data_IF_031740192187
#
_entry.id   IF_031740192187
#
_cell.length_a   1.000
_cell.length_b   1.000
_cell.length_c   1.000
_cell.angle_alpha   90.00
_cell.angle_beta   90.00
_cell.angle_gamma   90.00
#
_symmetry.space_group_name_H-M   'P 1'
#
loop_
_entity.id
_entity.type
_entity.pdbx_description
1 polymer ?
#
# COMPACT_ATOMS: atom_id res chain seq x y z
N UNK A 1 10.28 -19.08 -43.36
CA UNK A 1 10.99 -18.04 -44.07
C UNK A 1 12.59 -18.48 -43.02
N UNK A 2 13.61 -19.30 -42.79
CA UNK A 2 14.69 -18.98 -41.97
C UNK A 2 15.61 -18.04 -41.93
N UNK A 3 15.56 -17.08 -43.24
CA UNK A 3 16.71 -16.20 -43.89
C UNK A 3 16.43 -15.11 -42.69
N UNK A 4 15.17 -14.83 -42.09
CA UNK A 4 15.06 -13.51 -40.83
C UNK A 4 15.76 -13.55 -39.88
N UNK A 5 16.26 -14.82 -39.47
CA UNK A 5 16.68 -15.30 -37.73
C UNK A 5 18.01 -14.57 -37.47
N UNK A 6 18.00 -13.20 -36.51
CA UNK A 6 19.09 -12.61 -36.16
C UNK A 6 19.31 -13.29 -34.61
N UNK A 7 18.54 -13.96 -34.26
CA UNK A 7 19.15 -14.85 -33.61
C UNK A 7 18.66 -16.35 -33.49
N UNK A 8 19.46 -17.46 -33.05
CA UNK A 8 19.28 -18.47 -33.10
C UNK A 8 17.61 -18.91 -32.42
N UNK A 9 16.90 -19.87 -32.82
CA UNK A 9 16.08 -20.19 -31.60
C UNK A 9 15.81 -20.80 -30.35
N UNK A 10 17.26 -21.89 -30.45
CA UNK A 10 17.67 -22.38 -29.22
C UNK A 10 18.13 -21.33 -28.01
N UNK A 11 18.56 -19.91 -28.52
CA UNK A 11 19.02 -19.02 -27.60
C UNK A 11 18.30 -18.20 -27.29
N UNK A 12 17.28 -17.90 -28.15
CA UNK A 12 15.90 -17.08 -28.14
C UNK A 12 14.68 -17.56 -27.22
N UNK A 13 14.73 -18.97 -26.66
CA UNK A 13 14.22 -19.73 -25.97
C UNK A 13 14.50 -20.23 -24.69
N UNK A 14 16.01 -19.44 -24.31
CA UNK A 14 16.83 -19.96 -23.73
C UNK A 14 16.59 -18.26 -22.50
N UNK A 15 16.75 -17.40 -23.29
CA UNK A 15 16.67 -16.47 -22.95
C UNK A 15 14.43 -16.34 -22.39
N UNK A 16 13.93 -16.24 -22.93
CA UNK A 16 12.30 -16.49 -22.86
C UNK A 16 12.39 -17.02 -21.73
N UNK A 17 12.87 -18.66 -21.38
CA UNK A 17 12.74 -19.14 -20.16
C UNK A 17 13.06 -18.36 -18.85
N UNK A 18 14.31 -17.89 -19.28
CA UNK A 18 15.01 -16.91 -18.13
C UNK A 18 13.80 -15.67 -17.73
N UNK A 19 13.59 -15.16 -18.79
CA UNK A 19 12.54 -13.43 -19.08
C UNK A 19 11.49 -14.31 -18.00
N UNK A 20 11.10 -15.61 -18.44
CA UNK A 20 9.41 -15.52 -17.59
C UNK A 20 9.64 -16.11 -16.20
N UNK A 21 11.33 -16.51 -15.81
CA UNK A 21 11.63 -16.78 -14.28
C UNK A 21 12.12 -15.31 -13.30
N UNK A 22 12.46 -14.34 -14.61
CA UNK A 22 12.04 -12.75 -13.27
C UNK A 22 11.43 -12.11 -13.37
N UNK A 23 10.23 -12.76 -14.30
CA UNK A 23 8.76 -12.12 -14.81
C UNK A 23 7.51 -12.48 -13.55
N UNK A 24 8.52 -13.32 -12.36
CA UNK A 24 7.64 -13.26 -11.03
C UNK A 24 7.17 -12.20 -10.39
N UNK A 25 6.41 -11.41 -10.46
CA UNK A 25 5.82 -10.37 -9.78
C UNK A 25 6.48 -10.65 -8.29
N UNK A 26 7.10 -11.37 -7.71
CA UNK A 26 8.11 -11.21 -6.55
C UNK A 26 10.00 -11.16 -6.69
N UNK A 27 10.05 -10.88 -7.73
CA UNK A 27 11.96 -10.91 -7.36
C UNK A 27 12.08 -9.29 -7.54
N UNK A 28 12.65 -8.42 -6.91
CA UNK A 28 12.79 -7.32 -5.93
C UNK A 28 13.72 -6.44 -7.63
N UNK A 29 13.32 -6.35 -8.57
CA UNK A 29 14.07 -5.76 -9.81
C UNK A 29 13.01 -4.97 -10.02
N UNK A 30 13.48 -3.79 -8.94
CA UNK A 30 12.32 -2.23 -9.54
C UNK A 30 13.19 -2.15 -10.63
N UNK A 31 13.09 -1.68 -11.71
CA UNK A 31 14.26 -0.66 -12.81
C UNK A 31 14.72 0.67 -11.99
N UNK A 32 15.00 1.26 -11.90
CA UNK A 32 15.65 2.24 -11.21
C UNK A 32 14.64 3.51 -11.18
N UNK A 33 13.20 3.63 -10.18
CA UNK A 33 12.18 4.44 -10.53
C UNK A 33 12.57 5.54 -10.30
N UNK A 34 12.08 6.17 -11.56
CA UNK A 34 12.57 7.69 -11.91
C UNK A 34 11.40 8.17 -10.84
N UNK A 35 11.88 9.54 -10.02
CA UNK A 35 10.87 9.74 -8.89
C UNK A 35 9.55 9.93 -9.52
N UNK A 36 8.93 8.90 -9.19
CA UNK A 36 7.41 8.89 -9.41
C UNK A 36 6.96 10.15 -8.83
N UNK A 37 6.39 10.96 -9.17
CA UNK A 37 5.38 12.26 -9.61
C UNK A 37 3.92 11.72 -8.88
N UNK A 38 3.10 12.31 -8.43
CA UNK A 38 2.28 11.61 -7.73
C UNK A 38 1.09 11.43 -8.71
N UNK A 39 1.21 11.68 -10.24
CA UNK A 39 0.32 11.95 -11.18
C UNK A 39 0.61 10.78 -12.03
N UNK A 40 2.32 10.29 -12.04
CA UNK A 40 2.91 9.41 -13.53
C UNK A 40 1.78 8.38 -13.67
N UNK A 41 1.79 8.25 -14.94
CA UNK A 41 0.77 6.91 -15.71
C UNK A 41 -0.72 6.95 -14.84
N UNK A 42 -1.17 8.26 -14.38
CA UNK A 42 -2.74 7.96 -14.11
C UNK A 42 -3.57 9.25 -15.03
N UNK A 43 -2.87 10.26 -15.91
CA UNK A 43 -3.07 11.23 -16.26
C UNK A 43 -3.40 11.14 -17.57
N UNK A 44 -4.58 10.79 -18.06
CA UNK A 44 -4.46 10.71 -19.34
C UNK A 44 -5.03 12.14 -20.53
N UNK A 45 -4.76 11.97 -21.19
CA UNK A 45 -5.38 13.09 -22.70
C UNK A 45 -7.23 12.76 -22.86
N UNK A 46 -8.00 14.09 -23.19
CA UNK A 46 -9.48 13.91 -22.97
C UNK A 46 -9.28 13.39 -24.24
N UNK A 47 -8.90 14.28 -24.90
CA UNK A 47 -9.13 14.17 -26.67
C UNK A 47 -8.00 12.87 -27.11
N UNK A 48 -7.51 12.47 -27.04
CA UNK A 48 -6.86 11.20 -28.09
C UNK A 48 -6.80 9.89 -26.96
N UNK A 49 -7.26 10.04 -25.41
CA UNK A 49 -7.01 9.02 -24.51
C UNK A 49 -5.53 8.54 -24.02
N UNK A 50 -4.35 9.23 -25.04
CA UNK A 50 -3.22 9.31 -24.46
C UNK A 50 -2.50 9.53 -23.21
N UNK A 51 -1.61 8.76 -23.05
CA UNK A 51 -0.60 9.50 -21.63
C UNK A 51 -0.14 11.11 -21.73
N UNK A 52 -0.47 11.40 -20.76
CA UNK A 52 0.15 12.72 -20.58
C UNK A 52 1.69 12.87 -19.77
N UNK A 53 2.47 13.46 -19.92
CA UNK A 53 3.87 13.47 -19.52
C UNK A 53 4.45 14.66 -19.03
N UNK A 54 5.20 14.74 -18.01
CA UNK A 54 5.51 16.75 -17.87
C UNK A 54 6.44 16.72 -19.09
N UNK A 55 6.06 17.58 -19.78
CA UNK A 55 6.96 18.42 -20.58
C UNK A 55 8.17 19.71 -20.14
N UNK A 56 8.05 19.91 -19.24
CA UNK A 56 9.11 20.65 -18.43
C UNK A 56 9.04 20.47 -17.04
N UNK A 57 9.97 20.48 -16.11
CA UNK A 57 9.82 20.44 -14.46
C UNK A 57 8.94 20.96 -14.02
N UNK A 58 7.45 21.67 -14.60
CA UNK A 58 6.56 22.39 -13.96
C UNK A 58 5.42 21.85 -14.30
N UNK A 59 4.91 21.26 -15.88
CA UNK A 59 3.72 21.44 -16.63
C UNK A 59 3.61 19.87 -17.20
N UNK A 60 2.72 19.72 -17.12
CA UNK A 60 1.93 18.41 -17.70
C UNK A 60 1.57 18.78 -19.28
N UNK A 61 1.52 17.56 -19.77
CA UNK A 61 0.72 18.17 -21.44
C UNK A 61 0.87 16.71 -21.93
N UNK A 62 -0.02 16.77 -23.24
CA UNK A 62 -0.41 15.22 -23.88
C UNK A 62 1.35 14.82 -24.64
N UNK A 63 1.66 13.67 -24.33
CA UNK A 63 2.88 13.07 -25.12
C UNK A 63 2.66 12.74 -26.48
N UNK A 64 1.16 12.04 -27.02
CA UNK A 64 0.88 12.15 -28.35
C UNK A 64 1.18 12.78 -29.30
N UNK A 65 0.61 14.58 -28.77
CA UNK A 65 0.63 16.03 -29.13
C UNK A 65 1.94 16.06 -29.32
N UNK A 66 2.71 16.17 -28.94
CA UNK A 66 4.21 16.76 -28.32
C UNK A 66 5.17 15.85 -28.79
N UNK A 67 5.47 14.76 -29.22
CA UNK A 67 6.25 13.43 -29.33
C UNK A 67 5.99 12.77 -31.01
N UNK A 68 4.20 13.08 -31.02
CA UNK A 68 4.46 12.31 -32.59
C UNK A 68 3.34 13.09 -33.40
N UNK A 69 2.79 14.75 -33.16
CA UNK A 69 1.70 15.21 -33.52
C UNK A 69 0.16 14.46 -33.41
N UNK A 70 0.09 13.49 -33.20
CA UNK A 70 -1.28 12.35 -33.61
C UNK A 70 -2.30 12.54 -33.13
N UNK A 71 -2.35 14.24 -31.83
CA UNK A 71 -3.05 14.33 -31.09
C UNK A 71 -3.23 15.99 -31.26
N UNK A 72 -4.37 16.62 -31.20
CA UNK A 72 -4.16 18.84 -31.74
C UNK A 72 -4.31 19.08 -30.16
N UNK A 73 -4.52 18.30 -28.87
CA UNK A 73 -4.45 18.86 -27.28
C UNK A 73 -3.09 19.50 -26.93
N UNK A 74 -2.85 20.71 -27.29
CA UNK A 74 -1.39 21.16 -26.66
C UNK A 74 -1.33 22.37 -25.71
N UNK A 75 -2.33 22.02 -24.56
CA UNK A 75 -2.42 22.47 -23.61
C UNK A 75 -2.05 22.06 -22.58
N UNK A 76 -1.22 22.70 -21.50
CA UNK A 76 -0.14 22.21 -20.28
C UNK A 76 -1.03 22.94 -19.40
N UNK A 77 -1.05 22.20 -18.30
CA UNK A 77 -1.24 22.49 -16.99
C UNK A 77 -0.56 22.59 -15.54
N UNK A 78 0.15 23.50 -15.12
CA UNK A 78 1.15 23.05 -13.87
C UNK A 78 0.44 21.95 -13.06
N UNK A 79 2.00 21.47 -12.83
CA UNK A 79 1.68 20.35 -12.09
C UNK A 79 1.53 20.45 -10.38
N UNK A 80 2.00 21.74 -9.61
CA UNK A 80 1.84 21.68 -8.76
C UNK A 80 0.02 21.77 -8.29
N UNK A 81 -0.65 22.68 -9.34
CA UNK A 81 -1.91 23.36 -9.26
C UNK A 81 -3.02 21.59 -9.40
N UNK A 82 -2.82 20.68 -10.34
CA UNK A 82 -3.34 19.54 -10.58
C UNK A 82 -3.06 18.38 -9.44
N UNK A 83 -1.74 18.52 -8.78
CA UNK A 83 -1.42 17.63 -7.62
C UNK A 83 -2.16 18.46 -6.47
N UNK A 84 -2.36 19.59 -6.20
CA UNK A 84 -2.89 19.76 -4.56
C UNK A 84 -4.27 19.39 -5.01
N UNK A 85 -4.33 20.05 -6.32
CA UNK A 85 -6.17 19.51 -6.54
C UNK A 85 -6.76 18.48 -6.39
N UNK A 86 -5.90 17.06 -6.65
CA UNK A 86 -6.39 15.69 -6.75
C UNK A 86 -6.09 15.56 -4.95
N UNK A 87 -5.05 16.10 -4.44
CA UNK A 87 -5.03 15.84 -2.96
C UNK A 87 -6.18 16.37 -2.05
N UNK A 88 -6.46 17.45 -2.53
CA UNK A 88 -7.63 18.17 -2.07
C UNK A 88 -9.17 17.24 -2.12
N UNK A 89 -9.21 16.78 -3.44
CA UNK A 89 -10.34 16.55 -3.76
C UNK A 89 -10.62 14.92 -2.69
N UNK A 90 -9.27 14.12 -3.35
CA UNK A 90 -9.43 13.08 -1.97
C UNK A 90 -9.23 13.29 -0.46
N UNK A 91 -9.07 14.73 -0.06
CA UNK A 91 -9.29 14.70 1.37
C UNK A 91 -10.37 14.81 1.61
N UNK A 92 -11.76 15.73 0.81
CA UNK A 92 -12.94 15.72 1.10
C UNK A 92 -13.98 14.70 0.62
N UNK A 93 -13.02 13.99 -0.55
CA UNK A 93 -13.54 12.61 -0.03
C UNK A 93 -13.48 11.45 1.03
N UNK A 94 -12.46 11.31 1.36
CA UNK A 94 -11.70 11.08 2.86
C UNK A 94 -12.44 11.10 4.20
N UNK A 95 -12.87 12.41 3.81
CA UNK A 95 -13.44 13.41 4.89
C UNK A 95 -14.83 13.21 5.01
N UNK A 96 -15.94 11.98 4.14
CA UNK A 96 -16.87 12.02 4.12
C UNK A 96 -16.85 10.91 5.81
N UNK A 97 -18.31 11.15 5.82
CA UNK A 97 -19.11 10.91 7.38
C UNK A 97 -18.92 8.68 7.12
N UNK A 98 -19.71 8.57 5.78
CA UNK A 98 -19.55 7.30 5.67
C UNK A 98 -18.08 6.51 5.26
N UNK A 99 -16.76 7.61 4.96
CA UNK A 99 -15.89 6.84 4.84
C UNK A 99 -15.20 6.42 6.21
N UNK A 100 -15.52 7.22 6.67
CA UNK A 100 -15.12 7.37 7.82
C UNK A 100 -15.18 5.85 8.81
N UNK A 101 -16.85 6.32 9.00
CA UNK A 101 -17.05 5.15 9.50
C UNK A 101 -17.23 3.68 9.16
N UNK A 102 -16.44 3.17 8.02
CA UNK A 102 -15.79 2.71 7.05
C UNK A 102 -14.72 1.91 7.67
N UNK A 103 -13.68 2.93 7.70
CA UNK A 103 -12.53 2.59 7.87
C UNK A 103 -12.14 2.20 9.70
N UNK A 104 -13.00 3.06 10.49
CA UNK A 104 -13.23 2.96 11.80
C UNK A 104 -13.97 0.92 11.95
N UNK A 105 -14.79 0.54 11.14
CA UNK A 105 -15.35 -0.59 11.19
C UNK A 105 -14.10 -1.60 10.62
N UNK A 106 -13.44 -1.17 9.58
CA UNK A 106 -12.33 -2.33 9.25
C UNK A 106 -10.90 -2.43 10.25
N UNK A 107 -11.05 -1.19 10.49
CA UNK A 107 -9.54 -1.49 11.66
C UNK A 107 -10.06 -2.23 12.80
N UNK A 108 -11.35 -2.12 13.00
CA UNK A 108 -11.98 -2.72 14.38
C UNK A 108 -11.45 -4.03 14.01
N UNK A 109 -12.37 -4.52 12.72
CA UNK A 109 -12.48 -5.57 12.46
C UNK A 109 -11.23 -6.53 12.58
N UNK A 110 -9.90 -5.74 12.02
CA UNK A 110 -8.47 -6.36 11.98
C UNK A 110 -7.93 -6.32 13.36
N UNK A 111 -8.18 -5.73 14.04
CA UNK A 111 -8.04 -4.87 15.38
C UNK A 111 -8.36 -6.59 16.61
N UNK A 112 -9.87 -6.94 15.90
CA UNK A 112 -10.10 -8.26 16.59
C UNK A 112 -9.62 -9.28 16.12
N UNK A 113 -9.08 -9.55 15.00
CA UNK A 113 -8.58 -10.76 14.06
C UNK A 113 -7.21 -10.58 15.09
N UNK A 114 -6.69 -9.51 15.20
CA UNK A 114 -5.23 -9.80 15.69
C UNK A 114 -5.24 -10.12 17.22
N UNK A 115 -5.97 -9.54 17.68
CA UNK A 115 -6.18 -10.11 19.58
C UNK A 115 -6.83 -11.29 19.71
N UNK A 116 -7.79 -11.85 18.61
CA UNK A 116 -8.27 -13.43 18.41
C UNK A 116 -6.99 -14.35 18.40
N UNK A 117 -5.50 -13.61 17.39
CA UNK A 117 -4.72 -14.60 16.76
C UNK A 117 -3.61 -14.85 18.42
N UNK A 118 -3.90 -13.84 18.77
CA UNK A 118 -2.80 -13.22 20.11
C UNK A 118 -3.23 -14.04 21.28
N UNK A 119 -4.52 -14.06 21.44
CA UNK A 119 -5.52 -14.81 22.15
C UNK A 119 -4.80 -16.47 22.32
N UNK A 120 -4.86 -17.00 21.14
CA UNK A 120 -4.43 -18.48 20.50
C UNK A 120 -3.18 -18.63 20.90
N UNK A 121 -2.36 -17.88 20.17
CA UNK A 121 -0.64 -17.97 21.03
C UNK A 121 -0.43 -17.82 22.07
N UNK A 122 -1.17 -16.99 22.94
CA UNK A 122 -1.50 -17.05 24.54
C UNK A 122 -1.67 -17.91 25.59
N UNK A 123 -2.72 -18.85 24.45
CA UNK A 123 -3.42 -19.87 25.11
C UNK A 123 -1.93 -21.23 24.70
N UNK A 124 -1.55 -20.94 23.68
CA UNK A 124 -0.50 -22.29 23.06
C UNK A 124 0.60 -21.74 24.36
N UNK A 125 1.48 -21.15 24.13
CA UNK A 125 2.17 -20.43 25.08
C UNK A 125 2.03 -20.92 26.68
N UNK A 126 0.78 -20.52 27.56
CA UNK A 126 0.28 -20.63 28.20
C UNK A 126 0.36 -22.21 28.43
N UNK A 127 -0.16 -23.19 27.51
CA UNK A 127 0.16 -24.52 27.90
C UNK A 127 1.47 -24.77 27.88
N UNK A 128 2.36 -24.51 26.67
CA UNK A 128 3.50 -24.76 26.27
C UNK A 128 4.61 -24.99 27.92
N UNK A 129 4.61 -23.74 28.77
CA UNK A 129 4.85 -23.65 29.86
C UNK A 129 4.16 -24.26 31.17
N UNK A 130 3.49 -24.71 31.16
CA UNK A 130 2.47 -25.73 32.14
C UNK A 130 2.85 -26.71 31.39
N UNK A 131 3.21 -27.55 30.21
CA UNK A 131 3.81 -28.74 30.12
C UNK A 131 5.75 -29.07 30.32
N UNK A 132 6.28 -27.71 29.97
CA UNK A 132 7.48 -27.58 30.78
C UNK A 132 7.55 -28.16 32.03
N UNK A 133 6.79 -26.94 32.76
CA UNK A 133 6.59 -26.69 34.08
C UNK A 133 6.65 -28.31 35.17
N UNK A 134 5.55 -29.20 34.04
CA UNK A 134 4.75 -30.77 34.73
C UNK A 134 6.25 -31.58 33.99
N UNK A 135 7.27 -31.38 32.64
CA UNK A 135 8.05 -32.87 32.43
C UNK A 135 9.21 -31.98 34.33
N UNK A 136 9.48 -30.83 34.16
CA UNK A 136 10.92 -30.59 34.86
C UNK A 136 10.67 -31.06 36.16
N UNK A 137 8.99 -30.64 36.68
CA UNK A 137 8.69 -32.12 38.36
C UNK A 137 8.80 -32.98 38.37
N UNK A 138 8.92 -34.03 36.66
CA UNK A 138 8.82 -35.50 36.13
C UNK A 138 10.62 -35.65 36.71
N UNK A 139 11.55 -34.97 35.74
CA UNK A 139 12.80 -35.22 35.72
C UNK A 139 13.14 -35.25 37.51
N UNK A 140 12.97 -33.99 38.31
CA UNK A 140 13.18 -33.88 39.42
C UNK A 140 12.37 -35.13 40.14
N UNK A 141 11.40 -35.50 39.91
CA UNK A 141 11.05 -36.64 40.82
C UNK A 141 11.80 -37.93 40.53
N UNK A 142 11.63 -38.54 39.23
CA UNK A 142 12.99 -39.57 38.77
C UNK A 142 14.05 -39.68 39.74
N UNK A 143 14.66 -38.80 39.84
CA UNK A 143 16.28 -38.07 40.68
C UNK A 143 15.74 -38.76 41.72
N UNK A 144 14.59 -38.02 42.46
CA UNK A 144 14.49 -38.44 43.83
C UNK A 144 13.91 -39.99 43.56
N UNK A 145 13.61 -40.55 43.20
CA UNK A 145 13.25 -41.97 42.96
C UNK A 145 14.38 -43.18 42.79
N UNK A 146 15.57 -42.56 42.51
CA UNK A 146 16.96 -43.40 42.35
C UNK A 146 17.50 -43.40 41.00
N UNK A 147 17.28 -42.60 40.01
CA UNK A 147 17.32 -42.27 39.20
C UNK A 147 18.32 -41.84 38.93
N UNK A 148 19.64 -41.99 37.71
CA UNK A 148 21.28 -41.76 38.21
C UNK A 148 20.66 -39.60 37.24
N UNK A 149 21.30 -39.03 38.52
CA UNK A 149 21.26 -37.95 37.86
C UNK A 149 21.94 -37.62 36.45
N UNK A 150 23.06 -38.27 36.27
CA UNK A 150 24.00 -37.86 34.98
C UNK A 150 22.76 -37.69 33.52
N UNK A 151 22.31 -39.09 34.09
CA UNK A 151 20.99 -39.42 32.92
C UNK A 151 19.93 -38.67 32.22
N UNK A 152 19.82 -37.33 33.27
CA UNK A 152 18.86 -36.57 32.96
C UNK A 152 19.32 -35.27 33.47
N UNK A 153 20.34 -34.63 33.70
CA UNK A 153 20.63 -33.35 33.58
C UNK A 153 21.07 -32.72 32.50
N UNK A 154 21.50 -33.11 31.49
CA UNK A 154 21.27 -32.46 30.34
C UNK A 154 19.87 -31.82 29.64
N UNK A 155 18.64 -33.14 29.85
CA UNK A 155 17.39 -32.70 29.71
C UNK A 155 16.82 -32.02 30.49
N UNK A 156 17.26 -31.50 31.93
CA UNK A 156 16.93 -30.99 32.74
C UNK A 156 17.32 -29.37 32.56
N UNK A 157 18.54 -29.06 32.23
CA UNK A 157 19.32 -27.95 31.55
C UNK A 157 18.48 -27.57 30.31
N UNK A 158 18.03 -28.55 29.48
CA UNK A 158 16.94 -27.77 28.32
C UNK A 158 15.90 -27.16 28.39
N UNK A 159 15.19 -28.08 29.02
CA UNK A 159 13.55 -27.70 29.81
C UNK A 159 13.82 -26.33 30.56
N UNK A 160 14.76 -26.66 31.59
CA UNK A 160 14.51 -25.27 32.48
C UNK A 160 14.97 -23.66 31.46
N UNK A 161 16.14 -23.87 30.54
CA UNK A 161 16.21 -23.11 29.62
C UNK A 161 15.02 -22.68 28.92
N UNK A 162 14.47 -23.47 28.00
CA UNK A 162 13.32 -23.02 27.53
C UNK A 162 12.11 -22.66 28.35
N UNK A 163 11.83 -23.21 29.48
CA UNK A 163 11.01 -22.83 30.57
C UNK A 163 11.46 -20.66 30.90
N UNK A 164 12.60 -20.80 30.73
CA UNK A 164 12.92 -19.48 31.31
C UNK A 164 12.90 -18.31 30.02
N UNK A 165 13.55 -18.69 28.86
CA UNK A 165 12.45 -18.21 27.72
C UNK A 165 11.20 -17.87 27.29
N UNK A 166 10.32 -19.15 27.59
CA UNK A 166 8.78 -18.90 27.48
C UNK A 166 8.24 -18.02 28.56
N UNK A 167 9.20 -18.05 29.90
CA UNK A 167 8.28 -16.90 30.35
C UNK A 167 8.71 -15.64 30.62
N UNK A 168 10.05 -15.14 30.21
CA UNK A 168 10.38 -13.67 29.32
C UNK A 168 9.97 -12.92 28.42
N UNK A 169 9.15 -13.95 27.30
CA UNK A 169 8.30 -13.22 26.21
C UNK A 169 6.69 -13.03 27.49
N UNK A 170 7.06 -11.73 27.75
CA UNK A 170 5.55 -11.26 28.93
C UNK A 170 5.11 -10.41 28.32
N UNK A 171 4.12 -10.14 28.06
CA UNK A 171 2.87 -9.49 28.17
C UNK A 171 2.92 -8.38 26.54
N UNK A 172 2.14 -8.57 25.34
CA UNK A 172 1.67 -7.95 24.17
C UNK A 172 1.00 -6.45 24.04
N UNK A 173 0.78 -5.32 24.20
CA UNK A 173 0.46 -3.99 24.29
C UNK A 173 -0.95 -4.72 24.48
N UNK A 174 -1.86 -3.93 24.97
CA UNK A 174 -3.57 -4.19 24.83
C UNK A 174 -3.99 -3.15 23.87
N UNK A 175 -4.26 -3.76 23.15
CA UNK A 175 -4.52 -2.58 22.37
C UNK A 175 -6.48 -2.80 22.16
N UNK A 176 -6.53 -1.33 22.36
CA UNK A 176 -8.02 -1.00 22.78
C UNK A 176 -9.36 -0.36 21.42
N UNK A 177 -10.43 -0.90 21.17
CA UNK A 177 -11.00 -0.85 19.88
C UNK A 177 -11.20 0.39 19.83
N UNK A 178 -10.87 1.19 18.80
CA UNK A 178 -11.22 2.49 17.77
C UNK A 178 -13.09 2.66 18.34
N UNK A 179 -13.81 3.97 18.99
CA UNK A 179 -14.99 4.40 19.53
C UNK A 179 -14.75 5.23 18.04
N UNK A 180 -15.92 5.29 17.23
CA UNK A 180 -16.24 6.06 16.25
C UNK A 180 -15.81 7.34 16.67
N UNK A 181 -16.78 7.94 17.60
CA UNK A 181 -17.22 9.17 18.52
C UNK A 181 -15.91 10.07 18.53
N UNK A 182 -16.10 10.93 17.76
CA UNK A 182 -14.65 12.01 17.61
C UNK A 182 -13.64 11.54 16.43
N UNK A 183 -13.25 9.96 16.30
CA UNK A 183 -12.58 10.49 15.29
C UNK A 183 -12.61 10.74 14.35
N UNK A 184 -13.74 11.35 13.78
CA UNK A 184 -14.10 11.69 12.08
C UNK A 184 -13.40 13.12 12.47
N UNK A 185 -13.40 14.08 13.48
CA UNK A 185 -13.08 15.18 13.75
C UNK A 185 -11.72 15.36 13.77
N UNK A 186 -10.71 14.31 14.55
CA UNK A 186 -9.37 14.37 14.75
C UNK A 186 -8.61 13.72 13.53
N UNK A 187 -9.72 13.06 12.57
CA UNK A 187 -8.94 12.15 11.31
C UNK A 187 -9.34 13.65 10.21
N UNK A 188 -10.30 14.09 9.98
CA UNK A 188 -10.63 15.61 9.34
C UNK A 188 -9.34 16.45 9.57
N UNK A 189 -9.25 16.80 10.84
CA UNK A 189 -8.40 17.75 11.46
C UNK A 189 -6.82 17.42 11.21
N UNK A 190 -6.27 16.48 11.09
CA UNK A 190 -5.05 15.85 10.59
C UNK A 190 -5.19 15.83 9.21
N UNK A 191 -6.15 15.42 8.24
CA UNK A 191 -6.14 15.87 6.70
C UNK A 191 -5.62 16.43 6.66
N UNK A 192 -6.41 18.21 7.68
CA UNK A 192 -6.61 19.06 7.24
C UNK A 192 -4.98 19.99 6.97
N UNK A 193 -5.12 19.69 8.17
CA UNK A 193 -3.16 20.13 8.89
C UNK A 193 -2.03 19.32 8.02
N UNK A 194 -2.45 18.11 7.21
CA UNK A 194 -1.54 17.73 6.18
C UNK A 194 -1.12 18.50 5.28
N UNK A 195 0.34 18.80 5.17
CA UNK A 195 1.14 19.59 4.23
C UNK A 195 1.59 19.01 2.99
N UNK A 196 0.76 18.90 1.62
CA UNK A 196 1.27 18.07 0.56
C UNK A 196 3.05 18.41 -0.20
N UNK A 197 3.23 19.85 0.59
CA UNK A 197 5.00 19.45 0.40
C UNK A 197 5.95 18.53 1.02
N UNK A 198 5.57 18.17 2.39
CA UNK A 198 6.04 16.63 3.38
C UNK A 198 5.44 15.59 3.21
N UNK A 199 5.25 15.16 1.57
CA UNK A 199 4.39 13.36 1.67
C UNK A 199 5.63 12.73 1.54
N UNK A 200 5.46 11.65 2.67
CA UNK A 200 6.56 10.66 2.49
C UNK A 200 6.42 9.86 0.99
N UNK A 201 7.65 9.38 0.67
CA UNK A 201 7.11 8.20 -0.94
C UNK A 201 6.51 7.13 -0.45
N UNK A 202 5.70 6.85 0.68
CA UNK A 202 5.22 5.97 1.52
C UNK A 202 3.61 6.16 0.86
N UNK A 203 3.30 7.17 1.63
CA UNK A 203 2.49 7.80 1.82
C UNK A 203 1.64 8.65 -0.05
N UNK A 204 2.72 8.87 -0.89
CA UNK A 204 2.48 8.77 -2.25
C UNK A 204 2.13 7.67 -2.44
N UNK A 205 2.97 7.03 -2.50
CA UNK A 205 2.32 5.27 -3.10
C UNK A 205 0.77 5.16 -2.92
N UNK A 206 0.47 4.94 -1.37
CA UNK A 206 -1.08 4.42 -0.97
C UNK A 206 -1.79 5.80 -1.64
N UNK A 207 -1.39 6.62 -1.89
CA UNK A 207 -2.25 7.92 -2.48
C UNK A 207 -2.77 7.18 -3.63
N UNK A 208 -1.30 6.86 -4.57
CA UNK A 208 -1.42 6.45 -5.95
C UNK A 208 -2.79 5.66 -6.10
N UNK A 209 -2.45 4.59 -5.25
CA UNK A 209 -3.67 3.32 -5.36
C UNK A 209 -5.04 3.67 -5.21
N UNK A 210 -5.94 4.54 -4.20
CA UNK A 210 -7.22 5.70 -4.18
C UNK A 210 -7.07 6.39 -5.92
N UNK A 211 -6.29 6.39 -6.60
CA UNK A 211 -6.74 7.27 -8.29
C UNK A 211 -6.76 6.73 -8.81
N UNK A 212 -7.79 6.70 -9.50
CA UNK A 212 -7.97 5.32 -10.80
C UNK A 212 -7.15 6.32 -11.93
N UNK A 213 -8.45 7.26 -12.48
CA UNK A 213 -7.60 7.99 -13.78
C UNK A 213 -7.35 9.73 -13.34
N UNK A 214 -6.95 10.19 -13.77
CA UNK A 214 -7.11 11.68 -14.17
C UNK A 214 -6.89 12.15 -15.57
N UNK A 215 -8.07 12.69 -15.98
CA UNK A 215 -8.51 13.11 -17.55
C UNK A 215 -7.88 14.23 -17.29
N UNK A 216 -7.20 14.85 -18.61
CA UNK A 216 -7.34 16.35 -18.84
C UNK A 216 -7.58 16.71 -20.10
N UNK A 217 -9.11 18.03 -20.05
CA UNK A 217 -9.74 17.89 -20.95
C UNK A 217 -9.26 19.09 -21.89
N UNK A 218 -9.48 19.38 -22.75
CA UNK A 218 -8.77 19.85 -23.81
C UNK A 218 -9.27 21.49 -23.82
N UNK A 219 -10.07 21.89 -22.71
CA UNK A 219 -10.64 23.26 -22.29
C UNK A 219 -9.22 23.79 -21.12
N UNK A 220 -8.24 22.81 -20.82
CA UNK A 220 -7.33 23.19 -19.54
C UNK A 220 -8.33 22.48 -18.28
N UNK A 221 -9.12 22.00 -18.36
CA UNK A 221 -10.14 21.37 -16.96
C UNK A 221 -9.60 20.10 -16.65
N UNK A 222 -9.26 19.81 -15.53
CA UNK A 222 -8.98 17.88 -15.09
C UNK A 222 -10.50 17.55 -14.67
N UNK A 223 -11.11 16.31 -15.16
CA UNK A 223 -11.74 15.60 -14.48
C UNK A 223 -10.99 13.98 -13.82
N UNK A 224 -11.49 14.16 -12.45
CA UNK A 224 -10.54 13.48 -11.72
C UNK A 224 -11.68 12.05 -10.84
N UNK A 225 -11.00 10.78 -11.43
CA UNK A 225 -12.14 9.56 -11.25
C UNK A 225 -11.32 8.84 -9.68
N UNK A 226 -11.70 9.18 -8.55
CA UNK A 226 -11.43 8.73 -7.53
C UNK A 226 -12.33 7.22 -6.76
N UNK A 227 -11.38 6.55 -6.39
CA UNK A 227 -11.53 4.93 -5.90
C UNK A 227 -11.32 5.28 -4.46
N UNK A 228 -12.20 6.04 -3.86
CA UNK A 228 -11.83 6.19 -2.17
C UNK A 228 -11.26 4.69 -1.38
N UNK A 229 -12.32 3.83 -1.77
CA UNK A 229 -11.92 2.40 -1.63
C UNK A 229 -10.67 1.66 -1.73
N UNK A 230 -10.40 1.96 -2.86
CA UNK A 230 -9.30 0.73 -3.32
C UNK A 230 -7.89 1.06 -1.91
N UNK A 231 -8.29 1.97 -1.05
CA UNK A 231 -7.29 2.46 0.10
C UNK A 231 -7.71 1.16 1.05
N UNK A 232 -8.84 1.09 1.21
CA UNK A 232 -9.47 0.06 2.29
C UNK A 232 -9.38 -1.48 1.94
N UNK A 233 -9.48 -1.54 0.64
CA UNK A 233 -9.23 -3.17 -0.15
C UNK A 233 -8.01 -3.59 -0.10
N UNK A 234 -7.53 -4.90 0.69
CA UNK A 234 -7.16 -5.89 -0.13
C UNK A 234 -7.72 -7.29 -0.29
N UNK A 235 -9.04 -7.19 0.15
CA UNK A 235 -9.50 -8.49 0.07
C UNK A 235 -10.96 -8.74 -0.05
N UNK A 236 -12.02 -7.47 -0.22
CA UNK A 236 -13.18 -7.83 -0.77
C UNK A 236 -14.01 -7.29 -1.98
N UNK A 237 -14.31 -8.10 -2.58
CA UNK A 237 -15.02 -8.00 -4.15
C UNK A 237 -15.52 -6.53 -3.89
N UNK A 238 -15.03 -6.41 -6.14
CA UNK A 238 -15.11 -5.25 -6.77
C UNK A 238 -16.45 -4.64 -6.41
N UNK A 239 -16.59 -3.38 -5.73
CA UNK A 239 -17.43 -2.55 -5.93
C UNK A 239 -17.20 -1.63 -6.98
N UNK A 240 -17.74 -1.39 -7.87
CA UNK A 240 -17.93 -0.17 -8.93
C UNK A 240 -18.33 1.17 -8.81
N UNK A 241 -18.00 1.34 -7.64
CA UNK A 241 -18.29 2.65 -7.20
C UNK A 241 -17.22 4.45 -7.66
N UNK A 242 -17.23 3.99 -8.75
CA UNK A 242 -15.96 5.36 -8.87
C UNK A 242 -16.88 6.53 -8.67
N UNK A 243 -16.43 7.45 -8.51
CA UNK A 243 -16.88 8.75 -8.29
C UNK A 243 -15.78 9.95 -9.43
N UNK A 244 -17.11 10.22 -10.72
CA UNK A 244 -16.66 11.75 -11.26
C UNK A 244 -16.91 12.50 -10.74
N UNK A 245 -15.65 13.66 -10.51
CA UNK A 245 -15.34 14.60 -9.68
C UNK A 245 -14.65 16.13 -10.98
N UNK A 246 -15.45 16.56 -11.65
CA UNK A 246 -15.45 17.93 -12.15
C UNK A 246 -14.65 18.95 -11.28
N UNK A 247 -13.91 19.25 -11.41
CA UNK A 247 -12.93 20.39 -11.15
C UNK A 247 -13.89 21.77 -11.51
N UNK A 248 -14.71 22.20 -10.87
CA UNK A 248 -14.99 23.62 -11.17
C UNK A 248 -14.99 24.70 -11.08
N UNK A 249 -13.45 25.42 -11.16
CA UNK A 249 -13.24 26.19 -10.90
C UNK A 249 -12.82 27.01 -12.07
N UNK A 250 -13.36 27.93 -12.60
CA UNK A 250 -13.03 28.62 -14.02
C UNK A 250 -11.71 29.22 -14.18
N UNK A 251 -11.28 28.11 -15.12
CA UNK A 251 -9.37 28.16 -15.66
C UNK A 251 -9.08 28.83 -16.87
N UNK A 252 -8.74 30.54 -16.35
CA UNK A 252 -8.91 31.67 -17.65
C UNK A 252 -7.08 31.23 -17.63
N UNK A 253 -6.77 30.97 -18.63
CA UNK A 253 -4.93 30.30 -18.97
C UNK A 253 -4.72 31.80 -18.92
N UNK A 254 -3.38 32.92 -18.34
CA UNK A 254 -3.25 34.05 -18.35
C UNK A 254 -2.64 33.70 -19.72
N UNK A 255 -2.88 34.73 -21.00
CA UNK A 255 -2.90 35.20 -22.16
C UNK A 255 -1.64 36.42 -21.70
N UNK A 256 -0.68 35.87 -21.95
CA UNK A 256 1.01 36.63 -22.50
C UNK A 256 1.05 36.27 -24.13
N UNK A 257 1.00 37.67 -24.06
CA UNK A 257 1.35 38.34 -25.78
C UNK A 257 0.64 39.29 -26.15
N UNK A 258 0.65 40.29 -26.63
CA UNK A 258 1.50 41.28 -27.46
C UNK A 258 2.47 42.03 -27.31
#
# INVERSE_FOLDING_TARGET
>A
MPELKIVDDELWQAVKRKQRLLDVRESGYKPKRRASYLLSDLIKCGGCGGGVSLVNSTQYGCSRARNKGTCSNRKTINKKLIETAVINAMKAELATEATVKLVVKEYNTQLEKLIASQQTDKTNQQAEISRLKKEKSNLVNAIKQGVDASLVKDELIDVCSKLQQAEETKDLPKVKPLKSEGISKRFLELLNTYDSSLMSKEAMLIMRDAVECVVLDESGKADLTLNPYAVVKKKTRHIDESFRLVAGAGFEPTTFGL
#
